data_IF_565295855758
#
_entry.id   IF_565295855758
#
_cell.length_a   1.000
_cell.length_b   1.000
_cell.length_c   1.000
_cell.angle_alpha   90.00
_cell.angle_beta   90.00
_cell.angle_gamma   90.00
#
_symmetry.space_group_name_H-M   'P 1'
#
loop_
_entity.id
_entity.type
_entity.pdbx_description
1 polymer ?
#
# COMPACT_ATOMS: atom_id res chain seq x y z
N UNK A 1 -7.44 -0.71 -23.95
CA UNK A 1 -6.16 -0.19 -22.94
C UNK A 1 -5.15 0.37 -23.59
N UNK A 2 -5.28 1.80 -22.87
CA UNK A 2 -3.81 2.61 -22.92
C UNK A 2 -2.83 1.99 -22.53
N UNK A 3 -1.65 2.28 -23.13
CA UNK A 3 -0.25 1.64 -22.53
C UNK A 3 -0.43 2.43 -21.00
N UNK A 4 -0.34 3.90 -20.55
CA UNK A 4 -0.46 4.16 -19.46
C UNK A 4 -1.35 3.46 -18.71
N UNK A 5 -2.25 2.98 -18.85
CA UNK A 5 -3.17 2.33 -17.55
C UNK A 5 -2.97 0.55 -17.39
N UNK A 6 -1.99 0.05 -18.58
CA UNK A 6 -0.83 -0.95 -18.61
C UNK A 6 -0.09 -1.21 -17.18
N UNK A 7 0.75 -0.34 -17.74
CA UNK A 7 2.04 0.21 -16.96
C UNK A 7 1.48 0.48 -15.08
N UNK A 8 0.33 1.43 -15.19
CA UNK A 8 -0.24 1.35 -13.79
C UNK A 8 -0.55 0.47 -13.07
N UNK A 9 -1.67 -0.40 -13.92
CA UNK A 9 -1.82 -1.47 -13.49
C UNK A 9 -0.89 -2.55 -12.93
N UNK A 10 0.47 -2.58 -13.85
CA UNK A 10 1.73 -3.56 -13.75
C UNK A 10 2.21 -2.72 -12.05
N UNK A 11 2.98 -1.96 -12.52
CA UNK A 11 3.76 -0.92 -11.17
C UNK A 11 2.41 -1.29 -9.67
N UNK A 12 1.46 -0.72 -9.61
CA UNK A 12 0.20 -1.11 -8.29
C UNK A 12 0.81 -2.76 -8.20
N UNK A 13 0.39 -3.52 -8.80
CA UNK A 13 0.80 -5.23 -9.15
C UNK A 13 1.99 -5.05 -8.32
N UNK A 14 2.94 -4.37 -8.46
CA UNK A 14 4.24 -4.16 -7.97
C UNK A 14 4.35 -3.82 -6.90
N UNK A 15 3.59 -2.96 -6.38
CA UNK A 15 3.94 -2.43 -4.71
C UNK A 15 3.05 -3.05 -3.82
N UNK A 16 1.74 -4.17 -4.20
CA UNK A 16 0.69 -4.56 -3.33
C UNK A 16 2.13 -5.88 -3.12
N UNK A 17 2.76 -6.77 -4.27
CA UNK A 17 3.32 -7.71 -4.02
C UNK A 17 4.55 -7.06 -2.87
N UNK A 18 5.14 -6.23 -3.20
CA UNK A 18 6.73 -5.89 -2.71
C UNK A 18 6.65 -5.46 -0.83
N UNK A 19 5.47 -4.77 -0.92
CA UNK A 19 4.82 -4.02 0.29
C UNK A 19 4.51 -5.04 1.15
N UNK A 20 3.53 -6.02 0.52
CA UNK A 20 3.01 -7.19 1.04
C UNK A 20 4.05 -8.23 1.93
N UNK A 21 4.86 -7.98 0.89
CA UNK A 21 6.29 -9.08 0.97
C UNK A 21 7.19 -8.56 2.61
N UNK A 22 7.55 -7.16 2.42
CA UNK A 22 8.06 -6.48 3.10
C UNK A 22 7.56 -6.19 4.55
N UNK A 23 5.87 -5.88 4.52
CA UNK A 23 5.01 -6.02 5.58
C UNK A 23 4.86 -7.72 6.36
N UNK A 24 4.71 -8.90 5.37
CA UNK A 24 4.90 -9.54 6.10
C UNK A 24 6.39 -10.65 6.67
N UNK A 25 7.44 -9.91 6.15
CA UNK A 25 9.02 -10.06 6.54
C UNK A 25 8.89 -9.37 7.59
N UNK A 26 8.78 -8.02 7.63
CA UNK A 26 8.43 -7.27 9.44
C UNK A 26 7.62 -7.80 10.42
N UNK A 27 6.67 -8.03 9.87
CA UNK A 27 6.06 -8.77 10.81
C UNK A 27 6.22 -10.08 11.18
N UNK A 28 6.95 -11.02 10.92
CA UNK A 28 7.75 -12.09 11.59
C UNK A 28 8.79 -11.89 11.94
N UNK A 29 9.66 -10.06 11.67
CA UNK A 29 10.72 -10.34 12.94
C UNK A 29 10.43 -9.18 14.25
N UNK A 30 9.04 -8.41 13.71
CA UNK A 30 8.28 -8.60 15.21
C UNK A 30 7.85 -8.64 16.13
N UNK A 31 7.32 -10.54 15.51
CA UNK A 31 7.03 -11.69 16.43
C UNK A 31 8.09 -12.59 16.72
N UNK A 32 9.03 -12.19 16.45
CA UNK A 32 10.58 -12.68 16.78
C UNK A 32 11.36 -11.78 18.19
N UNK A 33 11.63 -10.49 17.82
CA UNK A 33 11.96 -9.44 18.70
C UNK A 33 11.30 -8.83 19.61
N UNK A 34 9.76 -8.73 19.57
CA UNK A 34 9.13 -7.92 20.09
C UNK A 34 9.29 -6.52 19.99
N UNK A 35 10.09 -5.82 19.19
CA UNK A 35 10.36 -4.89 19.07
C UNK A 35 9.24 -4.03 18.56
N UNK A 36 8.99 -2.54 19.24
CA UNK A 36 7.48 -1.83 19.06
C UNK A 36 7.91 -1.12 17.63
N UNK A 37 9.16 -0.56 17.17
CA UNK A 37 9.45 0.10 15.53
C UNK A 37 8.89 -1.01 15.01
N UNK A 38 9.65 -2.00 14.47
CA UNK A 38 9.10 -3.19 13.05
C UNK A 38 7.38 -3.46 13.42
N UNK A 39 6.52 -3.08 14.32
CA UNK A 39 5.48 -3.10 14.19
C UNK A 39 4.68 -1.70 13.37
N UNK A 40 5.50 -0.82 13.68
CA UNK A 40 4.94 0.51 13.01
C UNK A 40 5.41 0.01 12.13
N UNK A 41 6.81 -0.14 11.50
CA UNK A 41 6.85 -0.48 10.44
C UNK A 41 6.32 -1.42 9.51
N UNK A 42 5.91 -2.63 9.70
CA UNK A 42 4.65 -3.06 9.16
C UNK A 42 3.54 -3.09 9.25
N UNK A 43 2.84 -2.11 10.06
CA UNK A 43 1.68 -1.06 9.46
C UNK A 43 1.84 -0.28 8.36
N UNK A 44 3.66 0.78 7.75
CA UNK A 44 3.59 1.11 6.97
C UNK A 44 3.52 0.71 5.72
N UNK A 45 3.87 -1.00 5.83
CA UNK A 45 4.23 -1.18 4.53
C UNK A 45 2.89 -2.24 4.12
N UNK A 46 2.17 -1.99 5.33
CA UNK A 46 0.62 -2.97 4.99
C UNK A 46 0.17 -1.65 3.99
N UNK A 47 -0.07 -0.30 4.71
CA UNK A 47 -0.31 0.84 4.26
C UNK A 47 -0.45 0.67 2.41
N UNK A 48 1.43 1.02 2.07
CA UNK A 48 1.57 0.62 0.66
C UNK A 48 0.76 -0.55 -0.25
N UNK A 49 0.69 -1.72 1.00
CA UNK A 49 0.15 -2.58 0.04
C UNK A 49 -0.90 -2.60 -0.17
N UNK A 50 -2.03 -2.06 0.89
CA UNK A 50 -3.44 -1.67 0.52
C UNK A 50 -3.63 -0.74 -0.78
N UNK A 51 -2.95 0.53 -0.90
CA UNK A 51 -2.85 1.30 -1.97
C UNK A 51 -2.82 0.51 -3.37
N UNK A 52 -1.58 -0.44 -3.37
CA UNK A 52 -0.87 -0.80 -4.66
C UNK A 52 -2.22 -2.21 -4.54
N UNK A 53 -2.79 -2.35 -3.75
CA UNK A 53 -4.27 -3.61 -3.88
C UNK A 53 -5.07 -2.91 -4.67
N UNK A 54 -5.49 -1.69 -4.12
CA UNK A 54 -7.03 -0.43 -4.61
C UNK A 54 -6.64 -0.25 -6.03
N UNK A 55 -5.53 0.20 -6.68
CA UNK A 55 -5.12 0.81 -7.50
C UNK A 55 -5.18 -0.07 -8.39
N UNK A 56 -4.74 -1.46 -8.02
CA UNK A 56 -4.25 -2.41 -9.05
C UNK A 56 -6.26 -3.16 -9.48
N UNK A 57 -6.93 -3.03 -8.25
CA UNK A 57 -8.67 -3.55 -8.68
C UNK A 57 -8.97 -2.27 -9.20
N UNK A 58 -8.71 -1.17 -9.60
CA UNK A 58 -9.71 -0.28 -10.51
C UNK A 58 -10.42 -0.63 -11.48
N UNK A 59 -9.35 -0.68 -12.07
CA UNK A 59 -9.90 -1.33 -13.76
C UNK A 59 -10.66 -2.69 -13.34
N UNK A 60 -10.20 -3.71 -13.02
CA UNK A 60 -11.64 -4.88 -12.74
C UNK A 60 -12.31 -4.41 -12.53
N UNK A 61 -12.62 -3.26 -11.51
CA UNK A 61 -14.02 -2.72 -10.58
C UNK A 61 -14.70 -1.86 -11.24
N UNK A 62 -13.89 -0.99 -12.49
CA UNK A 62 -14.59 0.02 -13.07
C UNK A 62 -15.71 -0.07 -13.38
N UNK A 63 -16.10 -1.63 -14.31
CA UNK A 63 -17.53 -2.14 -14.80
C UNK A 63 -18.81 -1.92 -13.67
N UNK A 64 -18.23 -1.99 -12.12
CA UNK A 64 -19.01 -2.85 -10.97
C UNK A 64 -19.28 -1.52 -9.98
N UNK A 65 -18.42 -0.43 -9.79
CA UNK A 65 -17.88 0.75 -9.10
C UNK A 65 -17.72 1.86 -9.97
N UNK A 66 -19.40 2.63 -10.17
CA UNK A 66 -19.34 3.87 -11.11
C UNK A 66 -18.21 4.65 -10.89
N UNK A 67 -17.94 5.79 -12.07
CA UNK A 67 -16.73 6.30 -12.64
C UNK A 67 -16.70 7.07 -11.22
N UNK A 68 -17.55 7.69 -10.53
CA UNK A 68 -16.76 8.88 -9.21
C UNK A 68 -16.73 8.16 -7.92
N UNK A 69 -17.04 6.41 -7.82
CA UNK A 69 -16.37 5.80 -6.76
C UNK A 69 -15.08 5.24 -7.37
N UNK A 70 -14.72 5.32 -8.37
CA UNK A 70 -13.08 4.71 -9.15
C UNK A 70 -12.23 6.48 -8.72
N UNK A 71 -12.84 7.44 -9.57
CA UNK A 71 -11.96 8.17 -9.15
C UNK A 71 -11.77 8.58 -7.69
N UNK A 72 -12.75 8.80 -6.76
CA UNK A 72 -12.11 9.00 -5.26
C UNK A 72 -11.31 7.83 -5.03
N UNK A 73 -11.89 6.84 -5.00
CA UNK A 73 -10.40 5.62 -4.61
C UNK A 73 -8.93 5.86 -4.87
N UNK A 74 -8.84 6.26 -6.74
CA UNK A 74 -7.53 6.77 -7.04
C UNK A 74 -6.77 7.96 -6.11
N UNK A 75 -7.92 8.85 -6.02
CA UNK A 75 -7.20 10.28 -5.26
C UNK A 75 -7.40 9.80 -3.90
N UNK A 76 -8.15 9.01 -3.24
CA UNK A 76 -8.40 8.45 -1.76
C UNK A 76 -7.33 8.20 -1.45
N UNK A 77 -6.23 7.08 -2.51
CA UNK A 77 -5.36 5.83 -2.26
C UNK A 77 -3.97 6.93 -1.75
N UNK A 78 -3.83 7.99 -2.03
CA UNK A 78 -2.75 8.97 -1.64
C UNK A 78 -2.73 9.31 -0.23
N UNK A 79 -4.11 9.15 0.41
CA UNK A 79 -4.03 9.26 2.07
C UNK A 79 -3.21 7.99 2.60
N UNK A 80 -3.07 6.95 2.08
CA UNK A 80 -2.29 5.30 2.47
C UNK A 80 -1.21 5.83 2.38
N UNK A 81 -0.57 6.22 1.02
CA UNK A 81 0.88 6.52 0.90
C UNK A 81 1.13 7.49 1.87
N UNK A 82 0.29 8.90 2.34
CA UNK A 82 0.72 9.75 3.06
C UNK A 82 1.07 8.87 4.61
N UNK A 83 0.18 7.97 5.27
CA UNK A 83 -0.12 7.67 6.34
C UNK A 83 1.43 6.53 6.40
N UNK A 84 1.46 5.62 5.26
CA UNK A 84 2.43 4.81 5.26
C UNK A 84 3.75 6.04 5.47
N UNK A 85 4.37 6.83 4.59
CA UNK A 85 5.12 7.48 4.79
C UNK A 85 5.55 8.47 6.42
N UNK A 86 4.32 8.65 6.69
CA UNK A 86 3.98 9.35 8.39
C UNK A 86 4.78 8.35 9.60
N UNK A 87 4.18 6.66 8.76
CA UNK A 87 4.73 5.60 10.20
C UNK A 87 6.21 5.41 9.68
N UNK A 88 7.20 5.34 8.68
CA UNK A 88 8.28 5.25 8.68
C UNK A 88 8.93 6.31 9.53
N UNK A 89 8.33 8.03 9.15
CA UNK A 89 8.85 9.00 10.05
C UNK A 89 8.95 8.80 11.47
N UNK A 90 7.53 7.94 11.83
CA UNK A 90 7.89 7.67 13.76
C UNK A 90 8.20 6.49 14.06
N UNK A 91 8.25 5.61 12.82
CA UNK A 91 9.76 4.52 13.13
C UNK A 91 10.95 4.99 13.29
N UNK A 92 11.60 6.23 12.71
CA UNK A 92 12.64 6.50 12.68
C UNK A 92 12.76 7.20 14.45
N UNK A 93 11.70 8.05 14.55
CA UNK A 93 12.21 9.33 15.45
C UNK A 93 11.60 8.81 16.28
N UNK A 94 11.58 7.24 16.76
CA UNK A 94 11.48 6.24 18.39
C UNK A 94 12.90 5.94 18.85
N UNK A 95 13.92 6.22 18.24
CA UNK A 95 14.98 5.77 18.96
C UNK A 95 15.43 6.02 19.98
#
# INVERSE_FOLDING_TARGET
MTLAALLEQYVSLGIFLVAGALSVFSYLAWRRERDSRMRIVTAGYAMFAVYGLVVFLEYPLMPYLGAETVELLEHGGAILILGGLLTFFIALTRD
#
